data_IF_050858018644
#
_entry.id   IF_050858018644
#
_cell.length_a   1.000
_cell.length_b   1.000
_cell.length_c   1.000
_cell.angle_alpha   90.00
_cell.angle_beta   90.00
_cell.angle_gamma   90.00
#
_symmetry.space_group_name_H-M   'P 1'
#
loop_
_entity.id
_entity.type
_entity.pdbx_description
1 polymer ?
#
# COMPACT_ATOMS: atom_id res chain seq x y z
N UNK A 1 -14.42 5.31 -3.38
CA UNK A 1 -13.35 5.43 -2.17
C UNK A 1 -14.03 5.63 -1.06
N UNK A 2 -14.91 7.00 -0.68
CA UNK A 2 -15.20 7.98 -0.02
C UNK A 2 -15.80 6.94 1.76
N UNK A 3 -17.24 6.18 1.10
CA UNK A 3 -17.78 4.94 1.60
C UNK A 3 -16.50 3.71 2.48
N UNK A 4 -15.12 3.42 1.72
CA UNK A 4 -14.19 3.00 2.54
C UNK A 4 -13.92 3.68 3.68
N UNK A 5 -13.54 4.69 3.53
CA UNK A 5 -12.75 5.83 4.49
C UNK A 5 -13.90 5.74 5.63
N UNK A 6 -15.22 6.36 5.57
CA UNK A 6 -16.53 5.94 6.61
C UNK A 6 -16.89 4.85 7.18
N UNK A 7 -16.34 4.02 6.32
CA UNK A 7 -16.65 2.66 7.18
C UNK A 7 -15.90 2.14 8.19
N UNK A 8 -14.54 2.72 8.25
CA UNK A 8 -13.04 2.59 8.59
C UNK A 8 -12.83 3.64 9.47
N UNK A 9 -13.87 4.33 10.04
CA UNK A 9 -13.55 5.36 11.05
C UNK A 9 -13.36 4.98 12.46
N UNK A 10 -12.32 5.17 12.96
CA UNK A 10 -12.38 5.52 14.36
C UNK A 10 -12.97 6.33 15.45
N UNK A 11 -13.87 5.69 16.75
CA UNK A 11 -14.17 6.66 17.86
C UNK A 11 -13.32 6.73 18.65
N UNK A 12 -12.39 8.39 18.41
CA UNK A 12 -11.90 8.90 19.38
C UNK A 12 -12.28 9.95 20.45
N UNK A 13 -11.94 9.47 21.66
CA UNK A 13 -11.96 10.21 23.02
C UNK A 13 -11.37 11.13 23.40
N UNK A 14 -11.58 12.42 23.88
CA UNK A 14 -10.44 13.20 24.74
C UNK A 14 -11.07 13.71 26.05
N UNK A 15 -10.68 13.36 27.16
CA UNK A 15 -10.87 13.54 28.40
C UNK A 15 -10.56 14.68 28.94
N UNK A 16 -11.66 15.46 29.84
CA UNK A 16 -11.43 16.89 30.06
C UNK A 16 -11.95 16.88 31.69
N UNK A 17 -11.70 15.73 32.18
CA UNK A 17 -11.80 15.81 33.94
C UNK A 17 -10.95 16.36 34.52
N UNK A 18 -10.71 16.83 36.06
CA UNK A 18 -9.75 17.14 36.68
C UNK A 18 -8.01 16.36 36.55
N UNK A 19 -7.03 16.82 36.27
CA UNK A 19 -6.07 16.46 36.49
C UNK A 19 -5.83 15.43 34.66
N UNK A 20 -6.76 15.51 34.22
CA UNK A 20 -6.58 14.75 32.55
C UNK A 20 -7.46 12.97 33.16
N UNK A 21 -8.28 13.36 34.13
CA UNK A 21 -9.51 12.05 34.29
C UNK A 21 -10.38 12.19 33.23
N UNK A 22 -10.77 10.91 32.86
CA UNK A 22 -12.06 10.53 31.52
C UNK A 22 -13.41 10.38 32.62
N UNK A 23 -13.66 11.27 34.02
CA UNK A 23 -14.65 11.06 34.56
C UNK A 23 -16.07 12.10 33.11
N UNK A 24 -15.63 13.25 32.89
CA UNK A 24 -15.97 14.15 31.75
C UNK A 24 -15.01 13.68 30.17
N UNK A 25 -15.71 12.97 29.01
CA UNK A 25 -15.34 12.68 28.03
C UNK A 25 -16.44 13.24 26.77
N UNK A 26 -15.02 13.73 25.98
CA UNK A 26 -15.98 13.94 24.78
C UNK A 26 -15.56 13.18 23.19
N UNK A 27 -16.72 12.29 22.31
CA UNK A 27 -16.22 11.26 21.40
C UNK A 27 -16.76 11.59 20.21
N UNK A 28 -15.86 11.50 19.13
CA UNK A 28 -16.06 11.95 18.12
C UNK A 28 -15.89 11.05 16.94
N UNK A 29 -15.97 10.40 15.86
CA UNK A 29 -15.62 10.05 14.71
C UNK A 29 -14.88 10.21 13.96
N UNK A 30 -13.16 10.02 14.16
CA UNK A 30 -12.20 10.37 12.54
C UNK A 30 -11.75 9.49 12.37
N UNK A 31 -11.89 9.91 11.04
CA UNK A 31 -10.73 9.05 9.61
C UNK A 31 -9.80 8.34 10.63
N UNK A 32 -9.27 7.39 9.78
CA UNK A 32 -8.05 6.83 9.93
C UNK A 32 -6.92 7.23 8.74
N UNK A 33 -5.79 7.04 9.18
CA UNK A 33 -4.98 7.72 8.21
C UNK A 33 -5.04 6.81 7.07
N UNK A 34 -4.41 6.68 5.71
CA UNK A 34 -4.88 6.23 4.81
C UNK A 34 -3.28 5.09 4.82
N UNK A 35 -2.26 5.49 5.16
CA UNK A 35 -0.84 5.00 5.57
C UNK A 35 -1.00 4.01 6.77
N UNK A 36 -1.98 3.50 7.23
CA UNK A 36 -2.01 2.87 8.50
C UNK A 36 -2.60 1.19 7.62
N UNK A 37 -2.09 0.46 8.29
CA UNK A 37 -1.79 -1.09 7.69
C UNK A 37 -3.32 -1.24 7.88
N UNK A 38 -4.41 -1.22 8.65
CA UNK A 38 -5.78 -1.68 8.08
C UNK A 38 -6.15 -1.10 7.00
N UNK A 39 -5.91 0.87 6.59
CA UNK A 39 -6.58 1.27 6.11
C UNK A 39 -5.90 0.70 4.16
N UNK A 40 -3.96 0.01 4.13
CA UNK A 40 -3.21 -0.20 3.10
C UNK A 40 -4.08 -1.74 2.94
N UNK A 41 -4.57 -2.54 3.77
CA UNK A 41 -4.76 -4.03 3.62
C UNK A 41 -6.13 -3.97 2.95
N UNK A 42 -7.21 -2.88 3.82
CA UNK A 42 -8.49 -2.95 3.04
C UNK A 42 -8.51 -2.25 1.65
N UNK A 43 -8.01 -1.44 1.46
CA UNK A 43 -7.69 -0.84 -0.13
C UNK A 43 -6.98 -2.20 -0.89
N UNK A 44 -6.06 -2.62 -0.43
CA UNK A 44 -5.32 -3.59 -1.50
C UNK A 44 -6.55 -4.94 -1.60
N UNK A 45 -7.45 -5.24 -0.67
CA UNK A 45 -8.34 -6.25 -1.00
C UNK A 45 -9.27 -5.91 -1.72
N UNK A 46 -9.60 -4.32 -2.17
CA UNK A 46 -10.50 -3.89 -3.02
C UNK A 46 -9.90 -3.90 -4.05
N UNK A 47 -8.46 -3.57 -4.39
CA UNK A 47 -7.89 -3.35 -5.41
C UNK A 47 -7.59 -5.06 -6.13
N UNK A 48 -7.44 -5.95 -5.50
CA UNK A 48 -7.36 -7.37 -5.80
C UNK A 48 -8.53 -7.75 -6.34
N UNK A 49 -10.09 -7.43 -5.33
CA UNK A 49 -11.27 -7.86 -5.82
C UNK A 49 -11.60 -7.21 -7.07
N UNK A 50 -11.20 -6.30 -8.06
CA UNK A 50 -11.58 -5.21 -8.67
C UNK A 50 -11.64 -6.41 -9.86
N UNK A 51 -13.03 -5.40 -10.52
CA UNK A 51 -14.15 -6.61 -12.01
C UNK A 51 -13.26 -5.61 -12.90
N UNK A 52 -13.55 -6.67 -14.03
CA UNK A 52 -13.27 -6.10 -15.22
C UNK A 52 -14.57 -6.02 -15.80
N UNK A 53 -14.86 -4.78 -16.64
CA UNK A 53 -16.26 -4.34 -17.02
C UNK A 53 -16.07 -4.14 -18.41
N UNK A 54 -17.92 -4.32 -18.81
CA UNK A 54 -17.97 -3.23 -20.28
C UNK A 54 -19.32 -2.47 -19.96
N UNK A 55 -19.58 -1.69 -20.92
CA UNK A 55 -21.04 -0.74 -20.89
C UNK A 55 -22.21 -1.44 -21.41
N UNK A 56 -23.24 -1.85 -20.57
CA UNK A 56 -24.47 -2.06 -21.12
C UNK A 56 -24.91 -1.38 -21.83
N UNK A 57 -26.32 -2.17 -22.63
CA UNK A 57 -27.44 -1.33 -23.60
C UNK A 57 -27.43 -0.13 -23.08
N UNK A 58 -27.97 0.62 -21.73
CA UNK A 58 -28.70 1.44 -20.74
C UNK A 58 -27.64 1.94 -19.85
N UNK A 59 -25.87 2.14 -20.13
CA UNK A 59 -24.96 2.17 -19.38
C UNK A 59 -24.25 1.77 -17.88
N UNK A 60 -24.79 0.83 -17.66
CA UNK A 60 -24.79 0.28 -16.52
C UNK A 60 -23.32 -0.83 -16.75
N UNK A 61 -22.49 -0.42 -16.27
CA UNK A 61 -20.99 -1.41 -15.94
C UNK A 61 -21.82 -3.12 -15.66
N UNK A 62 -21.14 -3.95 -16.49
CA UNK A 62 -22.05 -5.17 -16.46
C UNK A 62 -20.36 -6.01 -16.52
N UNK A 63 -19.97 -6.89 -14.70
CA UNK A 63 -18.66 -7.62 -15.10
C UNK A 63 -19.23 -9.11 -15.50
N UNK A 64 -18.38 -9.88 -15.87
CA UNK A 64 -19.10 -11.62 -16.07
C UNK A 64 -18.27 -11.97 -14.81
N UNK A 65 -19.19 -13.15 -14.08
CA UNK A 65 -18.24 -13.36 -12.84
C UNK A 65 -19.28 -14.93 -13.18
N UNK A 66 -17.86 -15.85 -12.77
CA UNK A 66 -17.75 -17.18 -13.09
C UNK A 66 -18.96 -17.97 -12.06
N UNK A 67 -19.97 -18.70 -12.05
CA UNK A 67 -20.33 -19.06 -10.88
C UNK A 67 -20.84 -21.03 -11.32
N UNK A 68 -20.19 -21.82 -11.36
CA UNK A 68 -20.15 -23.35 -11.16
C UNK A 68 -20.31 -23.58 -12.63
N UNK A 69 -21.44 -23.24 -13.56
CA UNK A 69 -21.24 -24.19 -14.69
C UNK A 69 -21.33 -23.16 -16.09
N UNK A 70 -21.01 -21.68 -15.75
CA UNK A 70 -20.90 -20.64 -16.23
C UNK A 70 -20.79 -19.39 -16.27
N UNK A 71 -20.68 -18.09 -16.98
CA UNK A 71 -20.22 -16.76 -16.48
C UNK A 71 -21.70 -16.18 -17.03
N UNK A 72 -22.13 -15.51 -15.61
CA UNK A 72 -23.30 -14.50 -15.60
C UNK A 72 -23.22 -13.12 -15.76
N UNK A 73 -23.52 -12.09 -16.57
CA UNK A 73 -23.65 -10.63 -16.63
C UNK A 73 -23.94 -10.40 -15.04
N UNK A 74 -23.26 -9.57 -14.03
CA UNK A 74 -23.36 -9.14 -13.10
C UNK A 74 -23.21 -7.07 -13.15
N UNK A 75 -24.18 -6.49 -12.92
CA UNK A 75 -24.26 -5.34 -12.66
C UNK A 75 -23.24 -5.12 -11.33
N UNK A 76 -22.22 -4.01 -11.63
CA UNK A 76 -21.52 -3.36 -10.78
C UNK A 76 -21.68 -2.78 -9.36
N UNK A 77 -21.50 -3.02 -8.04
CA UNK A 77 -21.95 -2.34 -7.22
C UNK A 77 -20.99 -1.06 -6.98
N UNK A 78 -21.89 0.16 -6.92
CA UNK A 78 -21.19 0.97 -6.61
C UNK A 78 -19.52 1.52 -5.72
N UNK A 79 -19.92 0.28 -4.62
CA UNK A 79 -18.58 0.09 -3.69
C UNK A 79 -17.12 -0.61 -4.16
N UNK A 80 -17.43 -1.01 -5.37
CA UNK A 80 -16.73 -2.34 -6.25
C UNK A 80 -15.42 -1.54 -6.60
N UNK A 81 -14.23 -1.91 -7.23
CA UNK A 81 -12.99 -1.41 -7.79
C UNK A 81 -13.24 -2.10 -9.47
N UNK A 82 -13.81 -0.89 -10.47
CA UNK A 82 -13.88 -1.55 -11.68
C UNK A 82 -12.75 -1.45 -12.30
N UNK A 83 -12.11 -2.27 -13.47
CA UNK A 83 -11.13 -1.45 -14.63
C UNK A 83 -12.28 -2.30 -16.20
N UNK A 84 -11.65 -1.58 -17.15
CA UNK A 84 -11.74 -1.81 -18.56
C UNK A 84 -11.17 -2.20 -19.40
N UNK A 85 -9.67 -2.00 -19.31
CA UNK A 85 -8.35 -2.87 -19.65
C UNK A 85 -7.38 -3.49 -19.11
N UNK A 86 -7.41 -4.80 -19.43
CA UNK A 86 -6.42 -5.04 -18.69
C UNK A 86 -5.34 -4.58 -18.40
N UNK A 87 -4.14 -4.18 -17.53
CA UNK A 87 -2.95 -4.09 -16.51
C UNK A 87 -2.22 -4.62 -18.19
N UNK A 88 -1.01 -3.45 -18.64
CA UNK A 88 0.30 -3.68 -19.16
C UNK A 88 1.23 -4.37 -18.51
N UNK A 89 1.99 -4.99 -19.47
CA UNK A 89 3.54 -5.42 -18.87
C UNK A 89 3.91 -4.68 -17.76
N UNK A 90 4.63 -4.64 -17.03
CA UNK A 90 5.28 -3.42 -16.33
C UNK A 90 6.76 -3.89 -15.98
N UNK A 91 7.04 -4.98 -16.37
CA UNK A 91 8.97 -5.80 -16.22
C UNK A 91 8.99 -4.66 -17.54
N UNK A 92 9.22 -3.97 -18.26
CA UNK A 92 9.96 -3.62 -19.26
C UNK A 92 9.42 -1.99 -19.46
N UNK A 93 10.35 -0.71 -20.44
CA UNK A 93 9.91 0.57 -20.49
C UNK A 93 8.45 0.42 -21.46
N UNK A 94 7.66 1.01 -21.46
CA UNK A 94 6.55 1.69 -22.15
C UNK A 94 5.81 2.42 -21.80
N UNK A 95 6.55 3.72 -22.20
CA UNK A 95 5.42 5.32 -22.15
C UNK A 95 4.72 5.38 -22.76
N UNK A 96 4.28 4.51 -23.60
CA UNK A 96 2.57 4.90 -24.14
C UNK A 96 1.35 4.19 -23.13
N UNK A 97 1.77 3.23 -22.37
CA UNK A 97 1.20 3.39 -20.93
C UNK A 97 1.58 3.26 -20.02
N UNK A 98 2.54 4.15 -19.70
CA UNK A 98 3.17 4.86 -18.63
C UNK A 98 3.80 3.57 -17.46
N UNK A 99 4.52 2.88 -18.48
CA UNK A 99 5.55 1.74 -17.62
C UNK A 99 6.64 2.51 -17.93
N UNK A 100 7.50 2.50 -16.47
CA UNK A 100 8.97 2.66 -16.62
C UNK A 100 9.89 1.81 -16.17
N UNK A 101 9.18 0.60 -16.10
CA UNK A 101 10.35 -0.80 -16.29
C UNK A 101 10.38 -0.99 -14.91
N UNK A 102 11.15 -2.48 -14.76
CA UNK A 102 11.25 -2.38 -13.18
C UNK A 102 12.78 -2.78 -13.55
N UNK A 103 13.86 -2.32 -13.87
CA UNK A 103 15.21 -2.11 -14.35
C UNK A 103 15.64 -1.07 -13.07
N UNK A 104 16.89 -1.57 -12.21
CA UNK A 104 17.28 -0.54 -10.83
C UNK A 104 16.40 -0.97 -9.58
N UNK A 105 15.23 -1.52 -9.54
CA UNK A 105 14.30 -1.22 -8.30
C UNK A 105 15.03 -1.98 -7.47
N UNK A 106 14.46 -2.05 -6.08
CA UNK A 106 14.81 -2.91 -5.05
C UNK A 106 14.15 -4.07 -5.05
N UNK A 107 14.56 -4.97 -4.43
CA UNK A 107 14.05 -6.26 -4.31
C UNK A 107 14.09 -7.03 -3.38
N UNK A 108 13.44 -7.83 -2.17
CA UNK A 108 13.85 -8.84 -1.53
C UNK A 108 13.77 -10.15 -1.34
N UNK A 109 14.96 -10.94 -1.24
CA UNK A 109 15.08 -11.91 -1.28
C UNK A 109 14.11 -13.07 -0.54
N UNK A 110 13.98 -13.03 0.51
CA UNK A 110 13.02 -13.39 1.84
C UNK A 110 11.75 -13.10 1.51
N UNK A 111 11.30 -12.51 0.20
CA UNK A 111 9.57 -12.35 0.01
C UNK A 111 9.14 -13.32 -0.88
N UNK A 112 8.31 -13.79 -0.70
CA UNK A 112 7.60 -14.81 -1.64
C UNK A 112 6.48 -14.34 -2.58
N UNK A 113 5.98 -13.01 -2.31
CA UNK A 113 5.10 -11.95 -2.62
C UNK A 113 5.25 -10.89 -3.73
N UNK A 114 5.04 -10.19 -4.52
CA UNK A 114 5.32 -9.06 -5.54
C UNK A 114 6.46 -8.27 -5.30
N UNK A 115 6.85 -8.24 -4.10
CA UNK A 115 8.57 -7.53 -3.80
C UNK A 115 9.70 -8.63 -3.75
N UNK A 116 9.71 -9.87 -3.85
CA UNK A 116 10.77 -11.22 -4.28
C UNK A 116 11.26 -10.47 -5.65
N UNK A 117 12.56 -10.79 -5.05
CA UNK A 117 13.61 -10.66 -6.36
C UNK A 117 12.71 -11.53 -8.15
N UNK A 118 12.21 -12.50 -7.81
CA UNK A 118 11.70 -13.75 -8.77
C UNK A 118 10.58 -12.23 -9.31
N UNK A 119 10.30 -12.19 -8.80
CA UNK A 119 8.67 -11.16 -9.22
C UNK A 119 8.93 -9.85 -9.78
N UNK A 120 9.52 -8.96 -8.78
CA UNK A 120 10.31 -7.57 -9.20
C UNK A 120 10.96 -7.56 -10.19
N UNK A 121 12.12 -8.57 -10.60
CA UNK A 121 12.93 -8.73 -11.64
C UNK A 121 12.55 -9.29 -13.05
N UNK A 122 11.35 -10.23 -12.61
CA UNK A 122 10.39 -10.45 -14.19
C UNK A 122 11.41 -11.57 -14.28
N UNK A 123 12.18 -12.00 -13.80
CA UNK A 123 13.29 -13.22 -14.36
C UNK A 123 14.34 -12.83 -14.82
N UNK A 124 14.91 -11.53 -14.47
CA UNK A 124 16.41 -10.97 -15.09
C UNK A 124 16.97 -11.19 -14.38
N UNK A 125 17.32 -11.15 -12.94
CA UNK A 125 17.95 -11.59 -12.12
C UNK A 125 18.42 -10.15 -11.36
N UNK A 126 18.97 -10.34 -10.42
CA UNK A 126 19.56 -8.99 -9.56
C UNK A 126 20.87 -8.78 -9.40
N UNK A 127 21.57 -7.21 -8.66
CA UNK A 127 22.82 -7.55 -8.85
C UNK A 127 22.73 -7.15 -6.90
N UNK A 128 23.77 -7.50 -5.81
CA UNK A 128 23.83 -6.88 -5.06
C UNK A 128 24.47 -5.34 -4.76
N UNK A 129 24.11 -4.72 -4.37
CA UNK A 129 24.78 -3.31 -4.26
C UNK A 129 25.08 -2.63 -2.69
N UNK A 130 25.66 -2.69 -2.50
CA UNK A 130 26.65 -1.80 -1.02
C UNK A 130 26.52 -0.43 -1.03
N UNK A 131 25.78 -0.19 0.14
CA UNK A 131 25.71 1.25 0.24
C UNK A 131 26.02 1.73 1.72
N UNK A 132 27.00 2.78 1.86
CA UNK A 132 27.94 3.42 3.03
C UNK A 132 26.76 4.37 3.44
N UNK A 133 26.00 4.41 4.64
CA UNK A 133 25.30 5.41 5.09
C UNK A 133 25.53 6.02 5.59
N UNK A 134 25.99 7.21 6.68
CA UNK A 134 26.37 7.99 8.11
C UNK A 134 25.09 7.62 8.69
N UNK A 135 24.81 7.64 9.50
CA UNK A 135 23.38 6.93 10.63
C UNK A 135 23.48 7.36 11.78
N UNK A 136 22.86 8.45 12.50
CA UNK A 136 22.40 8.76 13.39
C UNK A 136 22.40 7.21 14.67
N UNK A 137 23.43 7.07 15.81
CA UNK A 137 23.22 5.77 16.71
C UNK A 137 23.67 6.36 17.66
N UNK A 138 23.13 5.28 18.70
CA UNK A 138 23.77 5.67 20.21
C UNK A 138 23.30 6.81 21.04
N UNK A 139 21.84 7.41 19.87
CA UNK A 139 21.33 8.36 21.14
C UNK A 139 21.00 8.21 22.12
N UNK A 140 21.60 9.18 23.30
CA UNK A 140 21.72 9.48 24.41
C UNK A 140 20.85 10.89 25.00
N UNK A 141 20.08 11.04 25.94
CA UNK A 141 19.41 12.45 26.60
C UNK A 141 20.80 12.95 27.19
N UNK A 142 21.12 14.04 26.74
CA UNK A 142 22.54 14.61 27.21
C UNK A 142 21.65 16.18 28.20
N UNK A 143 22.48 16.72 28.92
CA UNK A 143 21.97 17.93 29.96
C UNK A 143 21.46 19.10 29.26
N UNK A 144 20.37 18.94 29.68
CA UNK A 144 19.55 20.23 29.50
C UNK A 144 18.36 19.48 28.38
N UNK A 145 17.99 18.35 28.23
CA UNK A 145 17.28 17.88 27.66
C UNK A 145 17.09 17.99 26.15
N UNK A 146 18.51 17.80 25.80
CA UNK A 146 19.28 17.84 24.00
C UNK A 146 19.00 16.09 24.00
N UNK A 147 18.87 15.60 22.79
CA UNK A 147 18.80 14.39 22.83
C UNK A 147 20.62 14.06 21.78
N UNK A 148 21.34 14.02 21.79
CA UNK A 148 22.63 14.20 21.21
C UNK A 148 23.10 11.90 20.79
N UNK A 149 23.38 11.92 19.53
CA UNK A 149 23.34 11.17 18.95
C UNK A 149 25.26 10.96 18.19
N UNK A 150 26.26 9.90 18.16
CA UNK A 150 27.29 9.80 17.53
C UNK A 150 26.66 9.69 16.21
N UNK A 151 27.75 9.61 15.00
CA UNK A 151 27.87 9.26 13.80
C UNK A 151 28.15 8.43 13.52
N UNK A 152 27.26 6.96 12.83
CA UNK A 152 27.96 5.68 12.79
C UNK A 152 27.72 5.24 10.98
N UNK A 153 28.71 4.47 10.89
CA UNK A 153 29.11 4.39 9.19
C UNK A 153 28.45 3.37 9.50
N UNK A 154 27.40 2.11 8.99
CA UNK A 154 27.02 1.37 8.04
C UNK A 154 26.95 0.86 6.97
N UNK A 155 27.21 0.08 6.75
CA UNK A 155 26.83 -0.79 5.18
C UNK A 155 25.98 -1.79 4.92
N UNK A 156 25.28 -0.99 4.32
CA UNK A 156 23.70 -1.63 3.46
C UNK A 156 23.99 -2.50 2.21
N UNK A 157 23.54 -4.10 1.98
CA UNK A 157 23.74 -4.40 1.29
C UNK A 157 21.85 -4.81 0.23
N UNK A 158 21.97 -3.68 -0.64
CA UNK A 158 20.94 -4.03 -1.57
C UNK A 158 20.57 -4.99 -2.63
N UNK A 159 19.68 -6.01 -2.79
CA UNK A 159 19.16 -6.24 -4.25
C UNK A 159 18.48 -5.18 -5.31
N UNK A 160 19.26 -5.59 -6.01
CA UNK A 160 18.67 -4.59 -7.53
C UNK A 160 18.12 -5.10 -8.61
N UNK A 161 17.43 -5.22 -9.61
CA UNK A 161 16.84 -6.13 -10.45
C UNK A 161 17.74 -5.38 -11.94
N UNK A 162 18.15 -6.13 -12.89
CA UNK A 162 19.05 -6.19 -13.73
C UNK A 162 18.46 -5.18 -14.77
#
# INVERSE_FOLDING_TARGET
MCQLMEANQKLVCKCHGVSGSCAQRVCFRQLRRIDTELMQKALKMRYLAAKQVSEGKNGELIAKTFIGNGFIDEVVKPEELVFSEHSPDYCNVEPQRGSVGTRDRICTLKDTGTSSCVNMCCGRGYRNVTKREIVQCNCRMANGFKVQCDECNIETVTQRCL
#
